data_IF_458605027514
#
_entry.id   IF_458605027514
#
_cell.length_a   1.000
_cell.length_b   1.000
_cell.length_c   1.000
_cell.angle_alpha   90.00
_cell.angle_beta   90.00
_cell.angle_gamma   90.00
#
_symmetry.space_group_name_H-M   'P 1'
#
loop_
_entity.id
_entity.type
_entity.pdbx_description
1 polymer ?
#
# COMPACT_ATOMS: atom_id res chain seq x y z
N UNK A 1 -16.02 -35.30 3.11
CA UNK A 1 -14.80 -34.03 3.50
C UNK A 1 -13.90 -34.46 4.33
N UNK A 2 -12.63 -33.78 3.58
CA UNK A 2 -11.10 -33.69 3.97
C UNK A 2 -11.21 -33.50 5.42
N UNK A 3 -10.30 -34.41 6.19
CA UNK A 3 -9.87 -33.87 7.75
C UNK A 3 -8.27 -33.41 7.60
N UNK A 4 -8.62 -32.63 8.65
CA UNK A 4 -7.27 -31.70 8.89
C UNK A 4 -6.63 -31.59 10.12
N UNK A 5 -5.11 -31.83 10.32
CA UNK A 5 -4.55 -32.15 11.67
C UNK A 5 -4.31 -30.42 12.08
N UNK A 6 -4.38 -29.50 12.96
CA UNK A 6 -4.16 -28.34 12.97
C UNK A 6 -3.53 -28.26 14.39
N UNK A 7 -2.31 -27.99 14.24
CA UNK A 7 -1.97 -26.99 15.83
C UNK A 7 -1.61 -25.93 15.80
N UNK A 8 -1.88 -25.58 17.21
CA UNK A 8 -2.10 -24.37 17.61
C UNK A 8 -0.62 -24.13 19.23
N UNK A 9 -0.40 -22.76 19.12
CA UNK A 9 0.27 -22.10 20.20
C UNK A 9 -0.12 -20.92 20.31
N UNK A 10 0.58 -20.43 21.73
CA UNK A 10 0.44 -19.09 21.94
C UNK A 10 1.83 -18.68 22.21
N UNK A 11 2.37 -17.19 22.04
CA UNK A 11 3.77 -16.65 22.74
C UNK A 11 3.37 -16.77 24.04
N UNK A 12 4.20 -17.37 25.13
CA UNK A 12 4.15 -17.37 26.80
C UNK A 12 5.42 -16.59 27.10
N UNK A 13 5.55 -14.92 27.51
CA UNK A 13 6.06 -14.37 27.95
C UNK A 13 7.12 -15.07 29.44
N UNK A 14 7.87 -15.28 28.99
CA UNK A 14 9.16 -15.37 31.01
C UNK A 14 9.26 -13.99 31.40
N UNK A 15 9.26 -13.96 32.59
CA UNK A 15 9.94 -12.65 33.21
C UNK A 15 10.65 -13.18 34.28
N UNK A 16 11.42 -12.12 35.23
CA UNK A 16 11.95 -12.29 36.03
C UNK A 16 11.99 -10.57 36.75
N UNK A 17 12.32 -10.92 38.15
CA UNK A 17 12.85 -9.53 39.07
C UNK A 17 14.40 -9.96 39.25
N UNK A 18 14.91 -8.25 39.05
CA UNK A 18 15.97 -8.13 39.35
C UNK A 18 16.55 -7.10 39.81
N UNK A 19 16.98 -6.35 41.21
CA UNK A 19 17.49 -4.98 41.12
C UNK A 19 18.97 -5.06 40.70
N UNK A 20 19.22 -3.93 40.12
CA UNK A 20 20.42 -3.73 39.41
C UNK A 20 20.85 -1.93 40.01
N UNK A 21 21.69 -1.72 40.63
CA UNK A 21 22.66 -0.43 41.29
C UNK A 21 23.44 0.36 39.71
N UNK A 22 22.31 1.24 39.90
CA UNK A 22 23.42 2.11 38.26
C UNK A 22 22.94 3.68 38.65
N UNK A 23 23.71 4.29 38.29
CA UNK A 23 23.97 6.00 38.12
C UNK A 23 22.89 6.50 37.72
N UNK A 24 21.91 5.69 36.35
CA UNK A 24 21.35 5.88 35.24
C UNK A 24 20.18 4.84 34.89
N UNK A 25 18.83 4.79 35.25
CA UNK A 25 17.71 3.75 34.47
C UNK A 25 18.69 3.24 32.98
N UNK A 26 19.18 3.70 32.29
CA UNK A 26 19.92 3.23 30.91
C UNK A 26 21.03 2.14 31.43
N UNK A 27 21.67 2.80 32.47
CA UNK A 27 22.57 1.53 32.89
C UNK A 27 22.17 0.41 33.66
N UNK A 28 21.17 0.96 34.69
CA UNK A 28 20.64 -0.23 35.11
C UNK A 28 19.96 -1.51 34.36
N UNK A 29 19.56 -1.24 32.87
CA UNK A 29 18.66 -1.61 32.24
C UNK A 29 19.56 -2.45 31.16
N UNK A 30 20.38 -1.96 31.19
CA UNK A 30 21.99 -2.27 30.55
C UNK A 30 22.80 -3.85 31.43
N UNK A 31 22.81 -3.36 32.33
CA UNK A 31 23.45 -4.20 33.15
C UNK A 31 22.12 -5.50 33.55
N UNK A 32 20.67 -5.07 33.51
CA UNK A 32 19.81 -6.08 33.23
C UNK A 32 19.81 -7.24 31.99
N UNK A 33 20.22 -6.32 31.02
CA UNK A 33 20.17 -7.06 29.89
C UNK A 33 21.32 -8.18 29.69
N UNK A 34 22.50 -7.76 30.41
CA UNK A 34 23.48 -9.21 30.35
C UNK A 34 23.60 -9.37 31.28
N UNK A 35 22.57 -9.64 31.95
CA UNK A 35 22.50 -10.85 33.58
C UNK A 35 21.81 -11.94 32.66
N UNK A 36 22.69 -13.48 32.76
CA UNK A 36 21.95 -14.35 32.33
C UNK A 36 21.22 -15.46 33.04
N UNK A 37 21.42 -14.85 34.43
CA UNK A 37 20.65 -15.58 35.45
C UNK A 37 19.21 -15.75 35.25
N UNK A 38 18.73 -16.71 34.64
CA UNK A 38 17.02 -17.36 34.57
C UNK A 38 16.63 -17.99 35.63
N UNK A 39 17.48 -18.28 36.38
CA UNK A 39 16.47 -19.26 37.89
C UNK A 39 15.61 -19.30 38.18
N UNK A 40 15.63 -17.54 38.84
CA UNK A 40 14.22 -17.04 39.01
C UNK A 40 13.01 -16.86 37.97
N UNK A 41 13.24 -17.45 36.78
CA UNK A 41 12.17 -16.68 35.92
C UNK A 41 10.84 -17.38 36.26
N UNK A 42 9.79 -16.79 35.88
CA UNK A 42 8.37 -16.97 35.62
C UNK A 42 7.38 -16.89 34.78
N UNK A 43 6.45 -17.69 34.34
CA UNK A 43 5.32 -17.73 32.91
C UNK A 43 4.56 -16.19 33.52
N UNK A 44 4.47 -15.70 32.53
CA UNK A 44 3.24 -14.63 32.85
C UNK A 44 2.40 -15.10 31.94
N UNK A 45 1.45 -16.15 32.27
CA UNK A 45 -0.08 -16.35 31.60
C UNK A 45 -1.16 -15.19 31.36
N UNK A 46 -1.11 -13.96 32.22
CA UNK A 46 -1.83 -12.31 32.09
C UNK A 46 -1.38 -11.89 30.64
N UNK A 47 -0.16 -11.75 30.19
CA UNK A 47 0.43 -11.24 29.41
C UNK A 47 0.81 -12.18 28.05
N UNK A 48 -0.36 -13.25 28.09
CA UNK A 48 0.16 -14.29 27.18
C UNK A 48 -0.48 -13.62 25.63
N UNK A 49 0.69 -13.64 24.72
CA UNK A 49 -0.23 -13.55 23.32
C UNK A 49 -1.14 -14.28 22.64
N UNK A 50 -2.12 -14.21 21.58
CA UNK A 50 -2.87 -14.67 20.91
C UNK A 50 -2.92 -16.24 20.72
N UNK A 51 -3.61 -16.75 20.62
CA UNK A 51 -3.60 -18.49 20.15
C UNK A 51 -3.53 -18.15 18.39
N UNK A 52 -2.73 -18.45 17.81
CA UNK A 52 -2.31 -18.79 16.72
C UNK A 52 -1.74 -19.97 16.02
N UNK A 53 -1.85 -20.55 14.85
CA UNK A 53 -1.93 -21.77 14.13
C UNK A 53 -0.02 -21.57 13.51
N UNK A 54 0.38 -22.89 14.03
CA UNK A 54 1.54 -23.37 13.80
C UNK A 54 2.12 -24.17 12.71
N UNK A 55 1.26 -25.03 12.47
CA UNK A 55 1.37 -26.21 11.51
C UNK A 55 -0.09 -26.85 11.37
N UNK A 56 -0.36 -27.16 10.23
CA UNK A 56 -1.49 -27.67 9.36
C UNK A 56 -1.66 -28.81 8.44
N UNK A 57 -2.05 -29.87 8.74
CA UNK A 57 -1.92 -30.71 7.54
C UNK A 57 -2.92 -32.00 7.16
N UNK A 58 -2.90 -32.09 5.98
CA UNK A 58 -4.11 -33.28 5.76
C UNK A 58 -4.39 -34.22 6.09
N UNK A 59 -5.45 -35.30 6.67
CA UNK A 59 -5.58 -36.39 7.20
C UNK A 59 -5.79 -36.21 8.74
N UNK A 60 -6.27 -37.14 9.46
CA UNK A 60 -6.45 -37.56 11.01
C UNK A 60 -5.02 -38.06 11.28
N UNK A 61 -4.67 -37.14 12.42
CA UNK A 61 -3.16 -36.90 13.31
C UNK A 61 -2.22 -37.54 12.24
N UNK A 62 -2.15 -36.89 11.54
CA UNK A 62 -1.02 -36.15 10.39
C UNK A 62 0.23 -35.23 10.82
N UNK A 63 0.33 -34.91 11.93
CA UNK A 63 1.20 -33.96 12.64
C UNK A 63 2.62 -34.30 12.62
N UNK A 64 3.46 -34.06 11.76
CA UNK A 64 4.73 -34.07 11.76
C UNK A 64 4.96 -34.92 10.87
N UNK A 65 4.03 -36.06 10.56
CA UNK A 65 4.09 -37.36 9.55
C UNK A 65 3.64 -37.59 8.41
N UNK A 66 2.97 -36.37 8.05
CA UNK A 66 2.25 -35.38 6.45
C UNK A 66 2.96 -34.50 6.23
N UNK A 67 3.07 -34.31 4.70
CA UNK A 67 3.31 -32.56 3.93
C UNK A 67 2.54 -31.92 4.72
N UNK A 68 3.17 -30.45 5.10
CA UNK A 68 2.80 -29.75 6.15
C UNK A 68 2.21 -28.73 4.67
N UNK A 69 0.70 -28.49 4.96
CA UNK A 69 -0.03 -27.01 4.00
C UNK A 69 1.07 -25.99 4.42
N UNK A 70 0.89 -24.87 3.59
CA UNK A 70 1.02 -23.26 3.81
C UNK A 70 -0.33 -22.71 4.62
N UNK A 71 0.68 -22.29 6.35
CA UNK A 71 -0.43 -21.96 6.54
C UNK A 71 -1.21 -20.18 6.28
N UNK A 72 -2.69 -20.31 5.87
CA UNK A 72 -2.84 -18.65 5.32
C UNK A 72 -2.13 -17.89 6.62
N UNK A 73 -1.88 -16.28 6.26
CA UNK A 73 -1.38 -15.06 7.25
C UNK A 73 -2.27 -15.22 8.27
N UNK A 74 -3.68 -14.98 7.64
CA UNK A 74 -4.65 -14.38 8.45
C UNK A 74 -4.31 -15.03 10.19
N UNK A 75 -4.30 -16.54 10.14
CA UNK A 75 -4.09 -17.16 11.06
C UNK A 75 -3.06 -16.98 11.99
N UNK A 76 -1.53 -16.30 11.23
CA UNK A 76 -0.76 -15.78 12.24
C UNK A 76 -0.79 -15.24 13.46
N UNK A 77 -0.05 -15.42 14.37
CA UNK A 77 0.33 -14.38 15.72
C UNK A 77 -0.07 -12.75 14.95
N UNK A 78 -0.85 -12.13 15.74
CA UNK A 78 -0.91 -10.76 15.08
C UNK A 78 0.23 -9.48 15.14
N UNK A 79 1.03 -9.81 16.28
CA UNK A 79 2.17 -9.08 15.89
C UNK A 79 3.04 -9.70 14.82
N UNK A 80 3.11 -10.69 14.84
CA UNK A 80 4.14 -11.37 13.45
C UNK A 80 3.28 -10.96 12.08
N UNK A 81 1.73 -10.78 11.83
CA UNK A 81 1.10 -10.34 10.94
C UNK A 81 1.38 -8.76 10.59
N UNK A 82 1.43 -8.18 11.51
CA UNK A 82 1.58 -6.65 11.84
C UNK A 82 3.19 -6.08 11.41
N UNK A 83 4.02 -7.38 11.83
CA UNK A 83 5.50 -7.42 11.37
C UNK A 83 6.11 -7.49 10.12
N UNK A 84 5.21 -8.52 9.87
CA UNK A 84 5.23 -8.75 8.04
C UNK A 84 4.58 -7.54 7.48
N UNK A 85 3.54 -7.47 8.05
CA UNK A 85 2.64 -6.09 7.18
C UNK A 85 3.86 -4.82 6.93
N UNK A 86 4.30 -4.26 8.22
CA UNK A 86 5.43 -3.29 8.00
C UNK A 86 6.63 -3.43 7.37
N UNK A 87 6.76 -4.85 6.93
CA UNK A 87 8.40 -5.18 5.76
C UNK A 87 7.45 -4.24 4.47
N UNK A 88 5.84 -4.36 4.35
CA UNK A 88 5.34 -4.41 2.83
C UNK A 88 5.20 -2.83 2.56
N UNK A 89 4.89 -2.49 3.67
CA UNK A 89 4.83 -0.88 3.29
C UNK A 89 6.00 -0.20 3.60
N UNK A 90 7.22 -0.83 3.75
CA UNK A 90 8.68 -0.33 3.96
C UNK A 90 8.85 -0.35 2.44
N UNK A 91 8.68 -1.70 2.12
CA UNK A 91 8.73 -1.40 0.46
C UNK A 91 8.34 -0.77 -0.50
N UNK A 92 6.89 -0.56 0.07
CA UNK A 92 6.26 0.09 -1.10
C UNK A 92 6.59 2.11 -0.85
N UNK A 93 7.18 2.06 0.76
CA UNK A 93 7.57 3.68 0.73
C UNK A 93 8.97 3.71 -0.12
N UNK A 94 9.94 2.74 0.18
CA UNK A 94 10.95 2.60 -1.09
C UNK A 94 11.17 2.81 -2.42
N UNK A 95 10.14 2.45 -2.96
CA UNK A 95 9.65 2.17 -4.64
C UNK A 95 8.81 4.04 -4.94
N UNK A 96 8.14 4.38 -4.10
CA UNK A 96 7.73 5.61 -3.76
C UNK A 96 8.76 6.66 -3.53
N UNK A 97 9.61 6.68 -2.99
CA UNK A 97 10.56 7.50 -2.76
C UNK A 97 11.35 7.77 -3.69
N UNK A 98 12.20 6.60 -4.61
CA UNK A 98 13.03 5.91 -5.47
C UNK A 98 12.48 6.46 -6.71
N UNK A 99 11.15 6.68 -7.07
CA UNK A 99 10.59 7.15 -8.07
C UNK A 99 10.15 8.87 -7.76
N UNK A 100 9.95 9.13 -7.11
CA UNK A 100 9.97 10.75 -6.32
C UNK A 100 11.62 11.21 -7.07
N UNK A 101 12.56 10.36 -6.43
CA UNK A 101 13.61 11.27 -5.87
C UNK A 101 14.17 11.36 -7.76
N UNK A 102 13.77 10.31 -9.21
CA UNK A 102 14.19 9.87 -10.35
C UNK A 102 12.99 10.92 -11.29
N UNK A 103 12.19 11.55 -10.55
CA UNK A 103 11.43 12.64 -11.38
C UNK A 103 9.92 11.87 -12.01
N UNK A 104 9.68 10.73 -11.86
CA UNK A 104 8.74 9.82 -12.02
C UNK A 104 7.70 9.62 -11.32
N UNK A 105 6.61 9.19 -12.22
CA UNK A 105 5.50 9.34 -11.22
C UNK A 105 5.28 7.85 -11.17
N UNK A 106 4.48 7.38 -9.64
CA UNK A 106 4.41 6.08 -9.51
C UNK A 106 4.07 4.81 -10.23
N UNK A 107 4.47 3.73 -10.41
CA UNK A 107 3.93 3.03 -11.43
C UNK A 107 2.09 2.53 -10.76
N UNK A 108 1.39 1.41 -11.55
CA UNK A 108 0.18 1.62 -11.79
C UNK A 108 0.25 -0.13 -10.46
N UNK A 109 1.30 -0.60 -10.93
CA UNK A 109 1.29 -1.27 -9.77
C UNK A 109 1.97 -1.09 -8.17
N UNK A 110 2.38 0.16 -8.49
CA UNK A 110 2.88 0.65 -7.03
C UNK A 110 1.65 0.46 -6.61
N UNK A 111 0.67 1.86 -6.93
CA UNK A 111 -0.45 2.06 -6.58
C UNK A 111 -1.36 0.93 -6.31
N UNK A 112 -1.76 -0.52 -7.24
CA UNK A 112 -2.15 -1.43 -6.68
C UNK A 112 -2.24 -2.37 -5.24
N UNK A 113 -0.66 -1.86 -5.64
CA UNK A 113 0.04 -3.02 -4.39
C UNK A 113 -0.79 -1.88 -3.16
N UNK A 114 -0.13 -0.98 -2.95
CA UNK A 114 -0.09 0.39 -2.16
C UNK A 114 -2.14 -0.17 -1.28
N UNK A 115 -2.93 0.02 -2.51
CA UNK A 115 -4.02 -0.06 -2.17
C UNK A 115 -4.62 -1.41 -1.42
N UNK A 116 -4.05 -2.62 -1.88
CA UNK A 116 -4.06 -3.89 -1.35
C UNK A 116 -3.17 -3.62 0.33
N UNK A 117 -2.09 -2.72 0.68
CA UNK A 117 -1.44 -3.00 1.37
C UNK A 117 -2.35 -2.32 2.52
N UNK A 118 -2.83 -1.12 2.42
CA UNK A 118 -3.95 -0.65 2.97
C UNK A 118 -5.18 -0.94 3.66
N UNK A 119 -5.78 -1.97 2.85
CA UNK A 119 -6.50 -2.69 3.31
C UNK A 119 -6.50 -3.91 4.19
N UNK A 120 -5.26 -4.42 4.15
CA UNK A 120 -4.38 -5.38 4.67
C UNK A 120 -4.29 -5.20 6.12
N UNK A 121 -3.75 -3.86 6.17
CA UNK A 121 -3.48 -3.25 7.16
C UNK A 121 -4.74 -2.69 7.73
N UNK A 122 -5.85 -2.30 7.57
CA UNK A 122 -7.33 -2.12 8.02
C UNK A 122 -7.62 -3.50 8.67
N UNK A 123 -7.67 -4.47 8.16
CA UNK A 123 -7.98 -5.82 8.20
C UNK A 123 -7.19 -5.94 9.64
N UNK A 124 -5.82 -6.33 9.54
CA UNK A 124 -5.27 -6.37 10.99
C UNK A 124 -5.76 -5.68 12.05
N UNK A 125 -5.85 -4.53 11.87
CA UNK A 125 -5.89 -3.49 13.15
C UNK A 125 -7.52 -4.14 13.55
N UNK A 126 -8.48 -4.41 12.59
CA UNK A 126 -10.19 -5.22 12.84
C UNK A 126 -10.28 -6.17 13.46
N UNK A 127 -8.66 -7.04 13.54
CA UNK A 127 -9.03 -8.58 14.02
C UNK A 127 -9.14 -9.19 12.59
N UNK A 128 -9.65 -8.65 11.32
CA UNK A 128 -10.05 -9.05 9.78
C UNK A 128 -9.67 -10.06 9.17
N UNK A 129 -9.69 -11.07 8.03
CA UNK A 129 -8.96 -11.95 7.61
C UNK A 129 -7.94 -10.99 6.41
N UNK A 130 -7.44 -11.30 6.11
CA UNK A 130 -6.29 -10.31 5.11
C UNK A 130 -7.05 -10.66 3.57
N UNK A 131 -7.19 -9.11 2.95
CA UNK A 131 -8.16 -8.91 1.50
C UNK A 131 -6.67 -9.91 0.98
N UNK A 132 -7.61 -10.72 -0.35
CA UNK A 132 -6.78 -11.15 -1.48
C UNK A 132 -5.92 -10.27 -2.24
N UNK A 133 -4.68 -11.44 -2.50
CA UNK A 133 -3.61 -10.68 -2.96
C UNK A 133 -3.85 -9.99 -4.27
N UNK A 134 -3.65 -8.70 -5.00
CA UNK A 134 -4.16 -8.41 -6.50
C UNK A 134 -3.65 -9.60 -7.63
N UNK A 135 -4.04 -10.41 -7.75
CA UNK A 135 -3.58 -11.05 -9.10
C UNK A 135 -3.07 -10.01 -10.13
N UNK A 136 -2.11 -9.83 -10.97
CA UNK A 136 -1.60 -9.10 -11.87
C UNK A 136 -2.65 -7.75 -11.89
N UNK A 137 -1.73 -6.96 -11.38
CA UNK A 137 -2.13 -5.09 -11.42
C UNK A 137 -2.90 -4.66 -12.72
N UNK A 138 -3.37 -3.59 -12.60
CA UNK A 138 -4.16 -3.27 -13.95
C UNK A 138 -3.22 -3.06 -14.88
N UNK A 139 -3.24 -3.01 -16.51
CA UNK A 139 -2.76 -2.55 -17.17
C UNK A 139 -2.19 -1.38 -16.79
N UNK A 140 -0.82 -0.99 -17.71
CA UNK A 140 -0.38 -0.02 -17.35
C UNK A 140 -1.20 1.29 -18.74
N UNK A 141 -1.92 2.14 -18.14
CA UNK A 141 -2.70 3.21 -18.44
C UNK A 141 -2.10 4.75 -18.32
N UNK A 142 -2.45 5.37 -19.32
CA UNK A 142 -1.63 6.63 -19.78
C UNK A 142 -2.54 8.04 -19.57
N UNK A 143 -2.62 9.12 -18.81
CA UNK A 143 -2.94 10.33 -18.66
C UNK A 143 -2.71 11.13 -19.75
N UNK A 144 -3.91 11.13 -20.99
CA UNK A 144 -3.62 12.10 -21.76
C UNK A 144 -4.16 13.41 -21.70
N UNK A 145 -4.86 13.71 -20.51
CA UNK A 145 -5.79 15.06 -20.69
C UNK A 145 -5.24 15.55 -18.91
N UNK A 146 -5.18 16.84 -18.57
CA UNK A 146 -5.46 16.71 -17.07
C UNK A 146 -5.45 18.70 -17.44
N UNK A 147 -6.77 18.89 -16.55
CA UNK A 147 -7.49 19.73 -15.98
C UNK A 147 -7.00 20.46 -14.66
N UNK A 148 -6.14 22.33 -14.80
CA UNK A 148 -5.28 22.23 -13.31
C UNK A 148 -6.29 23.59 -13.30
N UNK A 149 -6.46 23.79 -12.04
CA UNK A 149 -7.17 24.90 -11.55
C UNK A 149 -6.70 25.95 -11.79
N UNK A 150 -5.48 25.91 -11.33
CA UNK A 150 -3.69 27.35 -11.57
C UNK A 150 -4.19 27.55 -13.14
N UNK A 151 -4.23 26.52 -14.27
CA UNK A 151 -4.32 27.15 -15.44
C UNK A 151 -5.55 27.43 -15.86
N UNK A 152 -6.55 27.12 -15.38
CA UNK A 152 -7.97 27.97 -15.57
C UNK A 152 -8.14 29.43 -14.84
N UNK A 153 -7.40 29.47 -13.55
CA UNK A 153 -7.02 31.17 -13.41
C UNK A 153 -6.37 31.93 -13.56
N UNK A 154 -5.17 31.19 -14.32
CA UNK A 154 -4.22 32.07 -15.20
C UNK A 154 -4.74 32.44 -16.34
N UNK A 155 -5.69 31.47 -16.83
CA UNK A 155 -6.29 32.22 -18.15
C UNK A 155 -7.62 33.07 -18.37
N UNK A 156 -8.27 33.33 -17.14
CA UNK A 156 -8.86 34.44 -17.12
C UNK A 156 -9.11 35.40 -17.63
N UNK A 157 -7.52 35.89 -17.29
CA UNK A 157 -7.08 37.36 -18.00
C UNK A 157 -7.23 37.35 -19.56
N UNK A 158 -6.95 36.07 -19.85
CA UNK A 158 -7.12 36.05 -21.87
C UNK A 158 -8.62 35.97 -21.57
N UNK A 159 -9.50 35.48 -21.20
CA UNK A 159 -11.07 35.40 -21.61
C UNK A 159 -11.59 36.77 -21.51
N UNK A 160 -11.28 37.43 -19.91
CA UNK A 160 -11.70 38.78 -20.06
C UNK A 160 -11.54 40.09 -21.02
N UNK A 161 -10.22 39.69 -21.95
CA UNK A 161 -9.93 40.45 -22.88
C UNK A 161 -10.94 40.31 -24.15
N UNK A 162 -11.19 39.06 -24.29
CA UNK A 162 -11.58 38.69 -25.65
C UNK A 162 -13.30 39.20 -25.10
N UNK A 163 -13.80 38.35 -24.34
CA UNK A 163 -15.33 38.43 -24.30
C UNK A 163 -16.28 39.90 -23.33
N UNK A 164 -16.89 41.06 -24.23
CA UNK A 164 -17.13 41.78 -23.86
C UNK A 164 -18.76 42.06 -22.86
N UNK A 165 -19.16 40.49 -23.08
CA UNK A 165 -20.21 40.10 -22.23
C UNK A 165 -19.83 40.24 -20.56
N UNK A 166 -18.42 40.23 -20.49
CA UNK A 166 -17.66 40.12 -19.05
C UNK A 166 -17.17 41.40 -18.66
N UNK A 167 -17.44 42.13 -19.11
CA UNK A 167 -17.08 43.92 -18.89
C UNK A 167 -18.04 43.73 -17.46
N UNK A 168 -16.25 44.32 -16.94
CA UNK A 168 -16.90 44.63 -14.94
C UNK A 168 -16.04 43.46 -14.53
N UNK A 169 -15.57 42.61 -14.45
CA UNK A 169 -15.50 41.03 -14.02
C UNK A 169 -13.44 41.28 -14.12
N UNK A 170 -13.11 41.49 -13.05
CA UNK A 170 -11.36 40.94 -12.60
C UNK A 170 -11.56 39.80 -12.18
N UNK A 171 -9.96 39.13 -13.09
CA UNK A 171 -10.04 37.76 -12.71
C UNK A 171 -9.77 37.21 -11.01
N UNK A 172 -9.84 38.47 -10.07
CA UNK A 172 -9.31 38.67 -9.19
C UNK A 172 -11.02 38.09 -7.96
N UNK A 173 -12.04 38.44 -9.23
CA UNK A 173 -13.45 38.39 -8.48
C UNK A 173 -14.12 37.12 -8.16
N UNK A 174 -13.58 35.83 -9.38
CA UNK A 174 -13.61 34.47 -9.34
C UNK A 174 -13.07 33.95 -8.06
N UNK A 175 -13.53 33.29 -7.06
CA UNK A 175 -13.28 32.51 -5.58
C UNK A 175 -12.60 31.00 -6.40
N UNK A 176 -12.07 29.99 -5.85
CA UNK A 176 -11.27 29.26 -5.76
C UNK A 176 -12.62 27.90 -5.68
N UNK A 177 -13.71 27.92 -5.14
CA UNK A 177 -15.18 27.05 -5.17
C UNK A 177 -15.84 27.51 -6.43
N UNK A 178 -15.33 28.99 -6.72
CA UNK A 178 -16.24 28.53 -8.47
C UNK A 178 -15.29 28.02 -9.60
N UNK A 179 -14.17 28.22 -9.83
CA UNK A 179 -12.73 27.57 -10.43
C UNK A 179 -13.20 26.00 -10.03
N UNK A 180 -13.03 25.73 -8.91
CA UNK A 180 -13.07 24.09 -8.34
C UNK A 180 -14.73 23.57 -9.15
N UNK A 181 -15.80 23.92 -8.62
CA UNK A 181 -16.98 23.85 -9.76
C UNK A 181 -16.94 23.77 -10.66
N UNK A 182 -16.61 24.93 -11.49
CA UNK A 182 -16.02 24.81 -12.99
C UNK A 182 -15.54 23.82 -13.76
N UNK A 183 -14.11 23.50 -13.09
CA UNK A 183 -13.17 22.39 -13.18
C UNK A 183 -14.25 20.79 -13.13
N UNK A 184 -14.66 20.86 -11.94
CA UNK A 184 -15.90 19.47 -11.71
C UNK A 184 -16.59 19.49 -13.03
N UNK A 185 -17.98 20.41 -13.00
CA UNK A 185 -18.41 20.59 -14.37
C UNK A 185 -17.88 20.02 -15.85
N UNK A 186 -16.87 20.52 -15.72
CA UNK A 186 -16.66 20.33 -17.34
C UNK A 186 -15.49 19.45 -17.20
N UNK A 187 -15.07 18.46 -16.49
CA UNK A 187 -14.81 16.99 -16.15
C UNK A 187 -15.81 16.17 -16.30
N UNK A 188 -16.94 16.36 -16.20
CA UNK A 188 -17.75 15.54 -16.18
C UNK A 188 -18.95 15.43 -16.96
N UNK A 189 -19.07 16.55 -17.86
CA UNK A 189 -19.75 16.97 -19.30
C UNK A 189 -18.82 17.18 -20.56
N UNK A 190 -17.63 16.93 -20.72
CA UNK A 190 -16.94 17.17 -21.35
C UNK A 190 -16.55 15.24 -22.37
N UNK A 191 -16.60 15.82 -23.34
CA UNK A 191 -16.03 13.65 -23.88
C UNK A 191 -15.28 14.45 -24.16
N UNK A 192 -14.40 12.72 -23.90
CA UNK A 192 -12.64 12.61 -24.88
C UNK A 192 -12.77 11.41 -25.37
N UNK A 193 -13.94 10.90 -25.86
CA UNK A 193 -13.57 9.73 -26.57
C UNK A 193 -13.27 9.59 -27.84
N UNK A 194 -13.48 10.67 -28.22
CA UNK A 194 -12.79 10.56 -29.88
C UNK A 194 -10.82 11.01 -29.83
N UNK A 195 -10.77 11.81 -28.81
CA UNK A 195 -9.47 12.20 -28.21
C UNK A 195 -8.96 10.55 -28.36
N UNK A 196 -9.08 10.50 -27.23
CA UNK A 196 -8.37 9.08 -26.51
C UNK A 196 -8.30 7.63 -27.65
N UNK A 197 -9.14 7.73 -28.76
CA UNK A 197 -9.77 6.62 -29.48
C UNK A 197 -8.48 7.37 -30.63
N UNK A 198 -8.07 8.29 -30.83
CA UNK A 198 -7.32 8.19 -31.80
C UNK A 198 -5.80 8.80 -30.91
N UNK A 199 -5.65 8.95 -29.80
CA UNK A 199 -3.94 8.72 -29.21
C UNK A 199 -3.93 7.22 -29.49
N UNK A 200 -4.75 6.54 -28.58
CA UNK A 200 -4.89 4.75 -28.74
C UNK A 200 -4.06 4.85 -30.60
N UNK A 201 -5.30 4.86 -31.44
CA UNK A 201 -4.85 4.84 -32.80
C UNK A 201 -3.35 4.78 -32.92
N UNK A 202 -2.70 5.71 -32.95
CA UNK A 202 -1.59 6.31 -33.35
C UNK A 202 -0.76 5.62 -32.43
N UNK A 203 -0.96 5.20 -31.18
CA UNK A 203 0.32 4.41 -30.12
C UNK A 203 0.32 3.08 -30.59
N UNK A 204 -1.08 2.41 -31.21
CA UNK A 204 -0.46 1.26 -31.60
C UNK A 204 -0.48 1.49 -33.31
N UNK A 205 -0.50 2.63 -34.04
CA UNK A 205 0.37 2.67 -35.63
C UNK A 205 1.69 2.62 -35.06
N UNK A 206 2.22 3.54 -34.21
CA UNK A 206 3.95 3.64 -33.48
C UNK A 206 4.40 2.33 -33.08
N UNK A 207 3.65 1.42 -32.09
CA UNK A 207 3.91 0.46 -31.57
C UNK A 207 4.52 -0.80 -33.29
N UNK A 208 3.71 -0.73 -34.00
CA UNK A 208 3.49 -1.74 -35.24
C UNK A 208 4.89 -1.28 -35.93
N UNK A 209 4.88 0.15 -36.25
CA UNK A 209 6.22 0.42 -36.85
C UNK A 209 7.59 0.16 -36.19
N UNK A 210 7.23 0.37 -34.34
CA UNK A 210 9.11 -0.01 -34.01
C UNK A 210 9.09 -1.42 -34.64
N UNK A 211 7.82 -2.35 -34.31
CA UNK A 211 8.52 -3.63 -34.87
C UNK A 211 8.50 -4.20 -35.81
N UNK A 212 8.31 -3.49 -36.91
CA UNK A 212 8.36 -3.56 -38.15
C UNK A 212 10.23 -3.49 -38.42
N UNK A 213 10.35 -2.47 -37.57
CA UNK A 213 12.33 -1.93 -37.83
C UNK A 213 12.55 -2.51 -37.31
N UNK A 214 12.22 -3.00 -36.12
CA UNK A 214 13.28 -4.32 -35.53
C UNK A 214 13.39 -5.35 -35.91
N UNK A 215 12.32 -6.28 -36.74
CA UNK A 215 12.37 -7.38 -37.26
C UNK A 215 12.41 -7.44 -39.03
N UNK A 216 13.13 -6.06 -39.66
CA UNK A 216 13.50 -6.00 -40.92
C UNK A 216 14.38 -4.81 -40.38
N UNK A 217 15.58 -4.90 -40.00
CA UNK A 217 16.27 -3.64 -39.87
C UNK A 217 17.57 -3.91 -41.37
N UNK A 218 18.00 -2.28 -41.67
CA UNK A 218 18.46 -2.44 -43.09
C UNK A 218 19.32 -3.00 -42.59
#
# INVERSE_FOLDING_TARGET
MPAYTIEMTYTLPLFRHGTYIADTPEAACKAALGDNNWESSQKDYDSSGEIHVTGIWEGEDTAYAGSPITIPSQFDEEIQRRAHHFEILLGLLKMLFHDVQAGRSPSVEWHAKSAWAIARGEAILAYAPDPAEPTDGPKPSHVLARLQEERVRSAFAAVLDIDRDFEGLSPGSVSDAEIRSACESIATTMDYSDAVSNAEFHAAIAAIRATQRRLHPD
#
